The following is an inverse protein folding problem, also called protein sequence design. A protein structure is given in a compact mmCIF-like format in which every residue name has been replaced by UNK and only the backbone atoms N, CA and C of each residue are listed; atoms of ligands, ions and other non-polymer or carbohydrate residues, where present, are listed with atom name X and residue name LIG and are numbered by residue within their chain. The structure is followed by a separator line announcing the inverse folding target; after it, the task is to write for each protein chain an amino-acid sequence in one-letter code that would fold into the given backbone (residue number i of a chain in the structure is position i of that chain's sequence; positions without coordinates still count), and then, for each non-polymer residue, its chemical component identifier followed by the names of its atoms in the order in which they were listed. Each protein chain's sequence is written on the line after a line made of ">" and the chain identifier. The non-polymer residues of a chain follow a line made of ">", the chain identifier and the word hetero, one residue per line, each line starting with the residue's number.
data_IF_796196738430
#
_entry.id   IF_796196738430
#
_cell.length_a   1.000
_cell.length_b   1.000
_cell.length_c   1.000
_cell.angle_alpha   90.00
_cell.angle_beta   90.00
_cell.angle_gamma   90.00
#
_symmetry.space_group_name_H-M   'P 1'
#
loop_
_entity.id
_entity.type
_entity.pdbx_description
1 polymer ?
#
# COMPACT_ATOMS: atom_id res chain seq x y z
N UNK A 1 30.86 -22.73 12.43
CA UNK A 1 30.03 -23.21 11.59
C UNK A 1 28.69 -22.57 11.82
N UNK A 2 27.67 -22.52 10.91
CA UNK A 2 26.97 -21.96 10.95
C UNK A 2 25.59 -22.44 11.86
N UNK A 3 24.77 -21.46 12.04
CA UNK A 3 23.14 -21.69 12.17
C UNK A 3 22.60 -20.71 12.16
N UNK A 4 22.04 -20.65 10.46
CA UNK A 4 21.38 -19.17 9.98
C UNK A 4 19.90 -19.57 10.70
N UNK A 5 19.17 -19.02 11.56
CA UNK A 5 18.01 -19.68 11.78
C UNK A 5 17.34 -18.07 11.63
N UNK A 6 16.72 -18.07 10.28
CA UNK A 6 15.55 -17.67 9.31
C UNK A 6 14.56 -17.62 10.22
N UNK A 7 14.40 -16.63 11.12
CA UNK A 7 13.41 -16.12 11.99
C UNK A 7 12.33 -15.45 10.28
N UNK A 8 11.67 -16.17 9.54
CA UNK A 8 10.29 -15.41 9.32
C UNK A 8 9.26 -15.20 10.13
N UNK A 9 9.53 -14.37 10.91
CA UNK A 9 8.69 -13.71 11.95
C UNK A 9 6.89 -13.24 11.60
N UNK A 10 6.31 -14.07 11.83
CA UNK A 10 5.10 -14.12 11.72
C UNK A 10 4.21 -13.21 10.91
N UNK A 11 3.93 -13.34 9.60
CA UNK A 11 2.97 -12.80 8.72
C UNK A 11 1.04 -13.05 9.83
N UNK A 12 0.91 -13.58 10.78
CA UNK A 12 0.32 -13.62 11.16
C UNK A 12 -0.10 -13.01 12.55
N UNK A 13 0.65 -11.86 12.96
CA UNK A 13 -0.22 -11.34 13.64
C UNK A 13 -1.55 -10.10 12.90
N UNK A 14 -2.49 -10.51 14.12
CA UNK A 14 -3.96 -9.90 13.39
C UNK A 14 -3.77 -8.46 12.91
N UNK A 15 -3.60 -7.90 11.93
CA UNK A 15 -3.32 -6.76 11.62
C UNK A 15 -4.43 -6.13 11.68
N UNK A 16 -4.11 -4.69 12.93
CA UNK A 16 -4.99 -3.79 13.55
C UNK A 16 -6.25 -3.60 12.60
N UNK A 17 -6.92 -3.77 13.16
CA UNK A 17 -8.54 -3.54 11.91
C UNK A 17 -8.41 -2.19 11.06
N UNK A 18 -7.50 -0.93 12.01
CA UNK A 18 -7.45 -0.17 11.38
C UNK A 18 -6.45 -0.09 10.14
N UNK A 19 -5.58 -1.13 10.40
CA UNK A 19 -4.44 -1.20 8.90
C UNK A 19 -5.12 -2.01 8.46
N UNK A 20 -6.19 -2.92 8.54
CA UNK A 20 -6.80 -3.54 7.35
C UNK A 20 -7.57 -2.83 6.74
N UNK A 21 -8.52 -2.04 7.02
CA UNK A 21 -9.09 -0.80 6.70
C UNK A 21 -8.30 -0.27 5.78
N UNK A 22 -7.21 0.35 6.10
CA UNK A 22 -6.20 1.49 5.61
C UNK A 22 -6.02 0.75 4.45
N UNK A 23 -5.02 -0.39 4.35
CA UNK A 23 -4.85 -1.30 3.14
C UNK A 23 -5.56 -1.54 2.11
N UNK A 24 -7.26 -1.92 2.48
CA UNK A 24 -8.72 -1.79 1.75
C UNK A 24 -8.75 -0.59 0.79
N UNK A 25 -8.73 0.71 1.82
CA UNK A 25 -8.75 2.07 1.16
C UNK A 25 -8.01 2.21 0.26
N UNK A 26 -6.66 1.78 0.16
CA UNK A 26 -5.56 1.90 -0.69
C UNK A 26 -5.72 1.22 -1.85
N UNK A 27 -6.12 0.36 -1.61
CA UNK A 27 -6.62 -1.04 -2.92
C UNK A 27 -7.21 -0.22 -3.60
N UNK A 28 -8.67 -0.07 -2.98
CA UNK A 28 -9.54 -0.02 -3.87
C UNK A 28 -9.46 2.06 -4.69
N UNK A 29 -8.88 2.65 -3.81
CA UNK A 29 -8.43 3.88 -4.66
C UNK A 29 -7.39 3.16 -5.73
N UNK A 30 -6.40 2.49 -5.93
CA UNK A 30 -5.44 1.54 -7.01
C UNK A 30 -6.60 1.25 -8.10
N UNK A 31 -8.10 0.80 -8.03
CA UNK A 31 -8.48 0.40 -8.73
C UNK A 31 -9.28 1.28 -9.36
N UNK A 32 -10.26 2.36 -8.67
CA UNK A 32 -11.03 3.36 -9.02
C UNK A 32 -10.35 4.28 -10.11
N UNK A 33 -10.58 4.10 -11.55
CA UNK A 33 -9.88 5.01 -12.61
C UNK A 33 -10.21 6.20 -12.52
N UNK A 34 -11.44 6.68 -11.95
CA UNK A 34 -11.62 8.09 -11.86
C UNK A 34 -11.07 8.96 -10.67
N UNK A 35 -11.08 8.42 -9.69
CA UNK A 35 -10.13 8.59 -8.69
C UNK A 35 -8.45 9.11 -8.92
N UNK A 36 -8.18 8.23 -9.78
CA UNK A 36 -6.65 8.25 -10.21
C UNK A 36 -6.45 9.25 -11.07
N UNK A 37 -7.02 9.68 -12.36
CA UNK A 37 -7.72 10.42 -13.10
C UNK A 37 -7.57 12.00 -12.29
N UNK A 38 -8.90 12.24 -11.44
CA UNK A 38 -9.08 13.57 -10.71
C UNK A 38 -7.63 13.61 -9.86
N UNK A 39 -7.17 12.67 -9.25
CA UNK A 39 -5.75 12.92 -8.02
C UNK A 39 -4.51 13.18 -9.38
N UNK A 40 -4.60 13.15 -10.93
CA UNK A 40 -3.18 12.95 -11.56
C UNK A 40 -3.31 14.19 -11.94
N UNK A 41 -4.82 14.76 -12.25
CA UNK A 41 -4.85 16.41 -12.53
C UNK A 41 -4.54 17.26 -11.39
N UNK A 42 -5.11 16.93 -10.53
CA UNK A 42 -5.11 17.54 -9.01
C UNK A 42 -3.54 18.19 -8.60
N UNK A 43 -2.70 16.93 -8.75
CA UNK A 43 -1.10 16.72 -8.62
C UNK A 43 -0.18 17.46 -9.63
N UNK A 44 -0.75 17.60 -10.65
CA UNK A 44 -0.04 17.44 -11.78
C UNK A 44 0.98 16.45 -12.11
N UNK A 45 0.59 15.20 -11.62
CA UNK A 45 1.00 13.81 -12.45
C UNK A 45 0.59 12.88 -13.16
N UNK A 46 1.48 11.94 -13.62
CA UNK A 46 0.70 11.26 -14.20
C UNK A 46 0.09 10.18 -13.64
N UNK A 47 -0.69 8.85 -14.00
CA UNK A 47 -1.64 8.19 -13.17
C UNK A 47 -0.85 7.13 -12.44
N UNK A 48 0.19 6.92 -13.88
CA UNK A 48 1.61 6.08 -12.72
C UNK A 48 1.81 6.50 -12.05
N UNK A 49 2.69 7.45 -11.56
CA UNK A 49 3.39 8.66 -10.28
C UNK A 49 2.34 8.03 -9.21
N UNK A 50 1.10 8.75 -9.59
CA UNK A 50 0.12 8.80 -8.67
C UNK A 50 -0.08 6.99 -7.59
N UNK A 51 -0.67 5.96 -8.82
CA UNK A 51 -0.69 4.57 -8.44
C UNK A 51 0.54 4.31 -7.65
N UNK A 52 1.75 4.25 -8.22
CA UNK A 52 3.38 4.08 -7.63
C UNK A 52 2.86 5.01 -6.03
N UNK A 53 2.76 6.41 -5.95
CA UNK A 53 2.75 6.58 -4.23
C UNK A 53 1.60 6.08 -3.69
N UNK A 54 0.44 5.68 -3.90
CA UNK A 54 -0.13 4.60 -3.14
C UNK A 54 -0.13 3.11 -2.88
N UNK A 55 1.17 2.50 -3.96
CA UNK A 55 2.35 1.42 -3.48
C UNK A 55 2.84 1.36 -2.62
N UNK A 56 3.41 3.02 -2.60
CA UNK A 56 4.49 3.38 -1.37
C UNK A 56 3.76 3.40 0.43
N UNK A 57 2.91 4.03 0.37
CA UNK A 57 1.75 4.29 1.64
C UNK A 57 0.86 2.79 1.66
N UNK A 58 0.96 2.21 0.97
CA UNK A 58 0.47 0.55 0.91
C UNK A 58 1.76 -0.20 1.88
N UNK A 59 2.94 -0.01 1.75
CA UNK A 59 4.22 -0.70 1.98
C UNK A 59 4.71 -0.14 3.06
N UNK A 60 4.56 1.55 3.64
CA UNK A 60 5.23 1.83 4.03
C UNK A 60 4.72 2.54 5.51
N UNK A 61 3.73 2.28 5.72
CA UNK A 61 2.50 3.03 6.53
C UNK A 61 2.05 1.69 7.57
N UNK A 62 2.63 1.25 8.51
CA UNK A 62 2.38 -0.19 9.54
C UNK A 62 3.23 0.31 10.89
#
# INVERSE_FOLDING_TARGET
>A
MSSNNNQYEDLTSPLNYQEQLRRQTIINSMENKDYLLIIASQQNKSVQQVKHELKLKLVNEG
#
